data_IF_661230630288
#
_entry.id   IF_661230630288
#
_cell.length_a   1.000
_cell.length_b   1.000
_cell.length_c   1.000
_cell.angle_alpha   90.00
_cell.angle_beta   90.00
_cell.angle_gamma   90.00
#
_symmetry.space_group_name_H-M   'P 1'
#
loop_
_entity.id
_entity.type
_entity.pdbx_description
1 polymer ?
#
# COMPACT_ATOMS: atom_id res chain seq x y z
N UNK A 1 -0.81 -2.63 -3.22
CA UNK A 1 -0.63 -2.32 -4.57
C UNK A 1 -1.94 -1.85 -5.70
N UNK A 2 -2.05 -0.84 -6.16
CA UNK A 2 -3.21 -0.62 -6.91
C UNK A 2 -3.13 -1.33 -8.33
N UNK A 3 -4.21 -2.45 -8.86
CA UNK A 3 -3.98 -3.49 -9.74
C UNK A 3 -3.81 -2.36 -11.05
N UNK A 4 -4.91 -1.52 -11.53
CA UNK A 4 -5.00 -0.99 -13.06
C UNK A 4 -3.52 -0.07 -12.85
N UNK A 5 -2.72 0.38 -12.07
CA UNK A 5 -1.52 1.66 -11.81
C UNK A 5 -0.34 1.12 -11.49
N UNK A 6 -0.54 0.36 -11.15
CA UNK A 6 0.74 -0.12 -10.46
C UNK A 6 1.69 0.36 -9.24
N UNK A 7 0.77 1.79 -9.02
CA UNK A 7 1.34 2.67 -7.38
C UNK A 7 0.60 1.75 -6.10
N UNK A 8 1.35 1.81 -5.52
CA UNK A 8 1.71 1.26 -3.92
C UNK A 8 1.03 2.54 -3.07
N UNK A 9 0.05 1.70 -1.82
CA UNK A 9 0.38 2.31 -0.72
C UNK A 9 0.13 1.77 0.34
N UNK A 10 0.04 2.26 1.56
CA UNK A 10 0.18 1.30 3.00
C UNK A 10 -1.48 0.66 2.76
N UNK A 11 -1.92 -0.46 3.38
CA UNK A 11 -3.11 -0.72 3.84
C UNK A 11 -3.85 -0.16 4.15
N UNK A 12 -3.31 0.96 5.76
CA UNK A 12 -4.62 2.23 6.25
C UNK A 12 -4.92 2.64 4.91
N UNK A 13 -4.34 3.24 4.40
CA UNK A 13 -4.40 4.76 3.63
C UNK A 13 -5.24 3.67 2.18
N UNK A 14 -4.88 2.52 1.69
CA UNK A 14 -6.30 1.92 0.86
C UNK A 14 -7.70 2.02 1.44
N UNK A 15 -7.36 1.28 2.68
CA UNK A 15 -8.77 1.21 3.88
C UNK A 15 -9.35 2.75 3.79
N UNK A 16 -8.90 3.59 4.00
CA UNK A 16 -9.01 5.05 4.32
C UNK A 16 -9.85 5.44 2.95
N UNK A 17 -9.09 5.32 1.43
CA UNK A 17 -9.67 5.57 0.18
C UNK A 17 -10.94 5.12 -0.10
N UNK A 18 -10.81 3.56 0.47
CA UNK A 18 -11.85 2.81 0.40
C UNK A 18 -13.33 3.20 1.15
N UNK A 19 -13.33 3.58 2.29
CA UNK A 19 -14.37 4.30 3.19
C UNK A 19 -14.88 5.48 2.42
N UNK A 20 -14.40 6.25 1.82
CA UNK A 20 -14.10 7.79 1.34
C UNK A 20 -15.39 7.64 0.25
N UNK A 21 -15.78 6.58 -0.27
CA UNK A 21 -16.65 6.34 -1.66
C UNK A 21 -17.71 5.80 -1.51
N UNK A 22 -17.89 4.88 -0.52
CA UNK A 22 -18.91 3.99 -0.14
C UNK A 22 -19.14 2.72 -1.48
N UNK A 23 -18.20 2.75 -1.90
CA UNK A 23 -17.95 1.91 -3.40
C UNK A 23 -16.89 0.96 -3.80
N UNK A 24 -17.21 -0.11 -4.39
CA UNK A 24 -16.33 -1.18 -4.41
C UNK A 24 -15.30 -0.70 -5.34
N UNK A 25 -14.58 0.51 -5.26
CA UNK A 25 -13.23 0.79 -6.05
C UNK A 25 -12.76 1.95 -5.30
N UNK A 26 -11.50 1.95 -6.07
CA UNK A 26 -9.98 3.05 -4.93
C UNK A 26 -10.15 3.96 -6.26
N UNK A 27 -9.89 5.06 -6.38
CA UNK A 27 -9.47 6.20 -6.97
C UNK A 27 -7.78 5.97 -6.99
N UNK A 28 -6.54 6.02 -7.40
CA UNK A 28 -5.41 6.68 -7.10
C UNK A 28 -5.05 7.74 -7.18
N UNK A 29 -4.70 8.08 -5.70
CA UNK A 29 -4.19 9.29 -5.39
C UNK A 29 -3.34 10.04 -6.28
N UNK A 30 -2.51 9.23 -6.86
CA UNK A 30 -1.45 9.98 -7.69
C UNK A 30 -1.15 10.05 -8.86
N UNK A 31 -2.40 9.13 -9.95
CA UNK A 31 -2.70 9.33 -11.07
C UNK A 31 -4.67 9.23 -11.54
N UNK A 32 -5.04 9.27 -10.52
CA UNK A 32 -6.70 9.31 -10.62
C UNK A 32 -7.23 8.06 -11.80
N UNK A 33 -6.41 6.90 -11.75
CA UNK A 33 -7.10 5.80 -12.22
C UNK A 33 -7.88 4.98 -11.21
N UNK A 34 -9.16 4.28 -11.78
CA UNK A 34 -10.02 3.53 -10.87
C UNK A 34 -9.87 2.54 -11.09
N UNK A 35 -9.62 1.27 -9.68
CA UNK A 35 -9.46 0.67 -9.77
C UNK A 35 -10.81 -0.33 -9.08
N UNK A 36 -11.79 -1.17 -9.31
CA UNK A 36 -12.23 -2.29 -8.59
C UNK A 36 -11.98 -2.68 -7.65
N UNK A 37 -12.31 -3.12 -6.32
CA UNK A 37 -12.02 -3.68 -5.18
C UNK A 37 -12.98 -4.34 -4.41
N UNK A 38 -13.15 -5.37 -4.67
CA UNK A 38 -14.27 -6.47 -4.29
C UNK A 38 -14.61 -6.94 -2.89
N UNK A 39 -13.95 -5.53 -1.77
CA UNK A 39 -13.82 -5.83 -0.68
C UNK A 39 -12.95 -5.37 0.17
N UNK A 40 -12.12 -5.31 1.27
CA UNK A 40 -11.20 -4.56 2.32
C UNK A 40 -10.07 -4.52 2.04
N UNK A 41 -9.21 -3.59 1.79
CA UNK A 41 -7.98 -3.08 1.05
C UNK A 41 -6.70 -4.50 1.65
N UNK A 42 -7.10 -5.35 2.56
CA UNK A 42 -5.97 -6.47 2.75
C UNK A 42 -6.24 -7.52 1.48
N UNK A 43 -7.29 -7.64 0.71
CA UNK A 43 -7.28 -8.17 -0.33
C UNK A 43 -6.26 -7.71 -1.66
N UNK A 44 -5.83 -6.14 -1.33
CA UNK A 44 -5.54 -5.99 -2.87
C UNK A 44 -3.55 -6.14 -2.51
N UNK A 45 -3.20 -6.81 -3.86
CA UNK A 45 -1.68 -7.13 -3.72
C UNK A 45 -0.84 -6.63 -3.49
N UNK A 46 0.01 -7.24 -2.71
CA UNK A 46 1.13 -6.58 -1.80
C UNK A 46 2.15 -6.34 -2.92
N UNK A 47 3.08 -5.65 -2.69
CA UNK A 47 4.26 -5.29 -3.06
C UNK A 47 5.15 -5.65 -2.01
N UNK A 48 5.29 -7.37 -2.56
CA UNK A 48 6.55 -7.72 -1.72
C UNK A 48 7.97 -6.94 -1.92
N UNK A 49 8.36 -6.87 -3.17
CA UNK A 49 9.60 -6.46 -3.18
C UNK A 49 10.10 -4.76 -2.35
N UNK A 50 9.06 -3.86 -2.49
CA UNK A 50 8.82 -3.13 -1.81
C UNK A 50 8.95 -3.51 -0.02
N UNK A 51 8.31 -4.00 0.35
CA UNK A 51 7.85 -4.83 1.82
C UNK A 51 9.51 -5.37 2.25
N UNK A 52 10.38 -6.02 1.33
CA UNK A 52 11.34 -6.83 1.63
C UNK A 52 12.56 -5.37 1.60
N UNK A 53 12.62 -4.37 0.69
CA UNK A 53 13.34 -2.92 0.77
C UNK A 53 13.37 -2.12 2.21
N UNK A 54 11.94 -2.16 2.60
CA UNK A 54 11.70 -1.59 4.34
C UNK A 54 12.04 -2.42 4.67
N UNK A 55 11.91 -3.63 4.94
CA UNK A 55 12.29 -4.39 5.99
C UNK A 55 13.95 -4.38 6.21
N UNK A 56 14.85 -4.10 5.24
CA UNK A 56 16.55 -4.15 4.93
C UNK A 56 16.47 -2.63 5.67
N UNK A 57 15.77 -1.38 4.94
CA UNK A 57 16.52 -0.29 5.24
C UNK A 57 16.44 0.12 7.17
N UNK A 58 15.49 -0.47 7.67
CA UNK A 58 14.85 -0.30 8.89
C UNK A 58 16.40 -1.46 10.10
N UNK A 59 16.76 -2.43 9.22
CA UNK A 59 18.13 -3.17 9.94
C UNK A 59 18.93 -2.31 9.61
N UNK A 60 19.24 -1.18 9.41
CA UNK A 60 20.18 -0.32 8.81
C UNK A 60 20.26 1.00 10.15
N UNK A 61 18.80 1.03 10.58
CA UNK A 61 18.34 2.34 11.62
C UNK A 61 18.30 1.63 12.80
N UNK A 62 17.82 0.17 13.12
CA UNK A 62 18.50 0.03 14.28
C UNK A 62 19.76 0.08 14.81
N UNK A 63 20.20 0.65 15.74
CA UNK A 63 21.45 1.11 16.55
C UNK A 63 22.20 0.45 16.61
N UNK A 64 23.49 0.60 15.66
CA UNK A 64 24.56 -0.47 16.20
C UNK A 64 24.65 -0.45 17.95
N UNK A 65 24.71 -1.36 18.24
CA UNK A 65 25.24 -1.05 19.87
C UNK A 65 26.71 -1.72 19.99
N UNK A 66 26.84 -0.75 19.56
CA UNK A 66 28.66 -0.72 20.24
C UNK A 66 28.72 -0.55 21.57
N UNK A 67 29.26 -1.86 21.89
CA UNK A 67 29.39 -2.40 22.98
C UNK A 67 30.67 -1.51 23.20
#
# INVERSE_FOLDING_TARGET
MIKECGHSVCEQCADRLLKLKEENFLVCPFCQKVTIVNGPARILPKNFALLEQMAEVQRFEDPIKIV
#
